data_IF_629343033261
#
_entry.id   IF_629343033261
#
_cell.length_a   1.000
_cell.length_b   1.000
_cell.length_c   1.000
_cell.angle_alpha   90.00
_cell.angle_beta   90.00
_cell.angle_gamma   90.00
#
_symmetry.space_group_name_H-M   'P 1'
#
loop_
_entity.id
_entity.type
_entity.pdbx_description
1 polymer ?
#
# COMPACT_ATOMS: atom_id res chain seq x y z
N UNK A 1 17.87 -14.89 30.21
CA UNK A 1 17.73 -16.30 29.16
C UNK A 1 16.39 -16.73 29.36
N UNK A 2 15.90 -15.56 28.24
CA UNK A 2 13.99 -16.48 28.50
C UNK A 2 13.76 -16.36 26.55
N UNK A 3 13.98 -17.83 26.15
CA UNK A 3 13.61 -17.68 24.85
C UNK A 3 11.92 -17.94 24.91
N UNK A 4 11.11 -17.30 24.45
CA UNK A 4 9.82 -17.44 24.69
C UNK A 4 9.84 -17.41 23.13
N UNK A 5 8.86 -18.55 22.47
CA UNK A 5 7.81 -18.65 21.60
C UNK A 5 7.78 -17.82 20.33
N UNK A 6 8.16 -18.49 19.27
CA UNK A 6 7.41 -17.92 18.06
C UNK A 6 7.41 -16.63 17.24
N UNK A 7 8.26 -16.09 17.44
CA UNK A 7 8.20 -15.19 16.86
C UNK A 7 8.49 -15.18 15.76
N UNK A 8 8.20 -14.31 14.23
CA UNK A 8 8.17 -14.62 13.48
C UNK A 8 9.91 -13.74 13.10
N UNK A 9 11.24 -14.20 12.99
CA UNK A 9 12.25 -13.62 13.06
C UNK A 9 12.71 -12.59 12.52
N UNK A 10 12.97 -11.50 11.81
CA UNK A 10 13.01 -10.70 11.03
C UNK A 10 12.12 -9.03 11.55
N UNK A 11 12.58 -8.25 10.29
CA UNK A 11 11.78 -6.82 10.44
C UNK A 11 10.30 -7.21 10.24
N UNK A 12 9.44 -6.08 11.17
CA UNK A 12 7.72 -6.18 10.22
C UNK A 12 7.53 -5.26 9.16
N UNK A 13 7.06 -5.27 8.65
CA UNK A 13 6.49 -4.81 7.00
C UNK A 13 5.41 -4.15 7.43
N UNK A 14 4.87 -2.53 7.39
CA UNK A 14 2.90 -2.90 7.58
C UNK A 14 3.15 -1.80 6.40
N UNK A 15 2.25 -2.43 5.54
CA UNK A 15 1.36 -1.76 4.50
C UNK A 15 -0.21 -1.29 4.96
N UNK A 16 0.06 0.17 4.85
CA UNK A 16 -1.12 1.17 5.31
C UNK A 16 -2.28 1.03 4.04
N UNK A 17 -3.59 0.99 4.74
CA UNK A 17 -4.26 1.16 3.83
C UNK A 17 -4.59 2.45 3.21
N UNK A 18 -5.56 2.89 2.14
CA UNK A 18 -6.22 4.18 1.90
C UNK A 18 -6.40 5.02 3.08
N UNK A 19 -7.37 4.51 3.75
CA UNK A 19 -8.34 4.89 5.04
C UNK A 19 -7.21 5.27 6.23
N UNK A 20 -5.87 4.54 6.22
CA UNK A 20 -4.69 5.45 7.09
C UNK A 20 -4.51 6.52 7.15
N UNK A 21 -4.90 6.85 5.55
CA UNK A 21 -4.76 8.23 4.94
C UNK A 21 -5.54 9.07 4.52
N UNK A 22 -7.26 9.10 5.00
CA UNK A 22 -7.92 9.97 4.84
C UNK A 22 -9.33 9.74 5.99
N UNK A 23 -9.61 11.52 5.99
CA UNK A 23 -10.72 11.07 7.03
C UNK A 23 -11.94 9.84 7.09
N UNK A 24 -12.68 9.80 7.84
CA UNK A 24 -13.62 9.34 7.89
C UNK A 24 -14.30 9.07 6.54
N UNK A 25 -14.65 10.58 6.19
CA UNK A 25 -15.64 10.63 5.14
C UNK A 25 -14.89 10.53 3.53
N UNK A 26 -13.41 9.58 3.53
CA UNK A 26 -12.47 9.37 2.61
C UNK A 26 -11.61 10.66 1.84
N UNK A 27 -12.02 12.07 2.63
CA UNK A 27 -12.01 13.03 2.34
C UNK A 27 -9.98 12.90 2.93
N UNK A 28 -9.32 14.17 1.53
CA UNK A 28 -7.91 13.79 2.01
C UNK A 28 -7.40 15.51 1.81
N UNK A 29 -8.21 16.02 2.87
CA UNK A 29 -8.15 17.35 3.27
C UNK A 29 -7.03 17.37 4.11
N UNK A 30 -6.22 18.44 4.34
CA UNK A 30 -5.01 18.36 4.94
C UNK A 30 -4.82 17.86 6.52
N UNK A 31 -6.06 18.41 7.07
CA UNK A 31 -6.14 18.33 8.58
C UNK A 31 -6.68 16.99 8.88
N UNK A 32 -8.04 16.62 7.80
CA UNK A 32 -8.43 14.80 8.08
C UNK A 32 -7.29 14.10 7.72
N UNK A 33 -5.87 14.12 6.95
CA UNK A 33 -5.10 13.61 6.45
C UNK A 33 -3.85 13.14 7.80
N UNK A 34 -3.97 14.59 8.13
CA UNK A 34 -2.81 14.72 9.51
C UNK A 34 -3.36 13.66 10.33
N UNK A 35 -4.52 14.05 10.51
CA UNK A 35 -5.23 13.25 12.23
C UNK A 35 -5.18 11.70 11.53
N UNK A 36 -6.03 11.13 10.83
CA UNK A 36 -6.14 9.65 9.97
C UNK A 36 -4.60 8.99 10.35
N UNK A 37 -2.89 9.76 9.70
CA UNK A 37 -1.89 9.14 10.07
C UNK A 37 -1.43 9.40 11.48
N UNK A 38 -1.95 10.63 12.38
CA UNK A 38 -1.57 10.39 13.56
C UNK A 38 -2.30 9.20 13.85
N UNK A 39 -3.29 9.11 14.34
CA UNK A 39 -4.37 7.60 14.46
C UNK A 39 -3.28 6.49 14.14
N UNK A 40 -3.10 6.26 13.30
CA UNK A 40 -2.02 5.15 12.80
C UNK A 40 -0.87 4.95 13.25
N UNK A 41 -0.38 5.79 13.66
CA UNK A 41 1.71 6.31 14.07
C UNK A 41 1.31 5.90 15.48
N UNK A 42 0.32 6.38 16.00
CA UNK A 42 0.22 5.38 17.75
C UNK A 42 0.29 4.06 17.81
N UNK A 43 -0.63 3.65 17.11
CA UNK A 43 -0.68 1.67 16.52
C UNK A 43 1.16 1.82 16.46
N UNK A 44 1.74 2.10 15.46
CA UNK A 44 3.03 1.79 14.70
C UNK A 44 4.53 2.05 16.06
N UNK A 45 3.80 2.89 16.85
CA UNK A 45 4.63 3.41 17.73
C UNK A 45 4.72 2.35 19.24
N UNK A 46 3.30 1.61 19.40
CA UNK A 46 3.33 1.08 20.34
C UNK A 46 4.37 -0.23 20.23
N UNK A 47 4.50 -0.64 18.48
CA UNK A 47 5.31 -1.56 17.94
C UNK A 47 6.97 -1.54 18.39
N UNK A 48 7.35 -0.21 17.79
CA UNK A 48 8.37 0.49 17.63
C UNK A 48 8.96 0.21 19.10
N UNK A 49 8.42 1.27 20.24
CA UNK A 49 8.44 1.24 21.34
C UNK A 49 8.97 -0.03 22.47
N UNK A 50 8.06 -1.61 21.88
CA UNK A 50 8.30 -3.01 22.28
C UNK A 50 9.77 -3.18 21.48
N UNK A 51 10.45 -2.14 20.64
CA UNK A 51 11.33 -2.95 20.15
C UNK A 51 11.67 -3.71 18.74
N UNK A 52 10.65 -3.40 17.95
CA UNK A 52 10.29 -4.15 16.51
C UNK A 52 11.03 -3.11 16.00
N UNK A 53 11.71 -4.00 14.50
CA UNK A 53 12.39 -3.11 13.64
C UNK A 53 10.84 -3.24 13.15
N UNK A 54 10.56 -1.65 12.40
CA UNK A 54 9.72 -1.53 11.32
C UNK A 54 10.10 -1.29 10.34
N UNK A 55 9.52 -1.55 9.00
CA UNK A 55 9.04 -0.28 7.77
C UNK A 55 7.68 -0.33 7.64
N UNK A 56 7.33 1.20 6.94
CA UNK A 56 6.29 1.15 6.15
C UNK A 56 6.05 1.02 5.06
N UNK A 57 5.07 1.00 4.65
CA UNK A 57 4.32 2.09 3.23
C UNK A 57 3.29 2.06 3.21
N UNK A 58 2.67 2.82 2.60
CA UNK A 58 1.11 3.54 2.17
C UNK A 58 0.88 3.63 1.01
N UNK A 59 -0.75 3.78 0.89
CA UNK A 59 -1.37 3.95 -0.09
C UNK A 59 -1.58 5.52 0.08
N UNK A 60 -2.16 6.15 -1.63
CA UNK A 60 -2.05 7.16 -2.07
C UNK A 60 -2.81 7.83 -2.53
N UNK A 61 -4.07 7.01 -3.11
CA UNK A 61 -5.05 6.98 -4.18
C UNK A 61 -5.94 8.57 -3.95
N UNK A 62 -6.29 8.46 -2.67
CA UNK A 62 -7.00 9.70 -2.80
C UNK A 62 -6.35 11.36 -3.36
N UNK A 63 -5.35 11.04 -2.95
CA UNK A 63 -3.86 11.98 -2.69
C UNK A 63 -3.17 12.42 -4.42
N UNK A 64 -2.99 11.58 -5.14
CA UNK A 64 -3.17 11.06 -6.55
C UNK A 64 -4.37 11.90 -7.24
N UNK A 65 -5.48 10.89 -6.72
CA UNK A 65 -6.53 11.40 -7.49
C UNK A 65 -6.85 13.15 -7.33
N UNK A 66 -6.96 13.83 -6.37
CA UNK A 66 -6.32 15.17 -6.12
C UNK A 66 -5.19 15.86 -6.52
N UNK A 67 -4.69 15.59 -6.85
CA UNK A 67 -3.11 16.17 -7.72
C UNK A 67 -3.68 16.52 -9.41
N UNK A 68 -3.84 15.45 -9.57
CA UNK A 68 -4.71 15.20 -10.91
C UNK A 68 -5.87 16.07 -11.70
N UNK A 69 -6.53 16.28 -10.19
CA UNK A 69 -7.88 17.63 -10.30
C UNK A 69 -7.21 18.72 -10.80
N UNK A 70 -5.97 19.07 -9.66
CA UNK A 70 -5.53 20.03 -9.59
C UNK A 70 -4.75 20.45 -11.18
N UNK A 71 -4.08 19.28 -11.68
CA UNK A 71 -3.39 18.90 -13.13
C UNK A 71 -4.31 19.86 -14.25
N UNK A 72 -5.76 19.59 -14.02
CA UNK A 72 -6.78 19.53 -15.15
C UNK A 72 -7.78 21.01 -15.04
N UNK A 73 -7.72 21.28 -13.71
CA UNK A 73 -8.16 22.86 -13.20
C UNK A 73 -7.22 23.90 -13.39
N UNK A 74 -5.99 23.56 -13.54
CA UNK A 74 -4.52 24.47 -13.72
C UNK A 74 -3.92 24.14 -15.32
N UNK A 75 -4.19 23.64 -16.14
CA UNK A 75 -4.24 22.88 -17.31
C UNK A 75 -3.90 24.62 -18.25
N UNK A 76 -4.60 25.88 -18.22
CA UNK A 76 -4.67 26.38 -18.71
C UNK A 76 -3.79 27.55 -18.31
N UNK A 77 -2.98 27.50 -16.90
CA UNK A 77 -2.56 28.52 -16.32
C UNK A 77 -0.44 28.40 -16.37
N UNK A 78 -0.74 26.54 -16.20
CA UNK A 78 0.47 25.60 -15.78
C UNK A 78 0.27 24.18 -16.57
N UNK A 79 1.30 23.71 -17.05
CA UNK A 79 1.53 22.85 -17.62
C UNK A 79 1.27 21.47 -16.63
N UNK A 80 0.44 20.77 -16.71
CA UNK A 80 0.41 19.04 -16.03
C UNK A 80 1.43 18.42 -16.01
N UNK A 81 1.50 18.48 -14.28
CA UNK A 81 2.71 16.64 -14.15
C UNK A 81 2.37 15.75 -14.55
N UNK A 82 3.28 14.62 -15.41
CA UNK A 82 2.32 13.24 -15.33
C UNK A 82 2.04 12.38 -13.94
N UNK A 83 1.79 11.27 -14.45
CA UNK A 83 1.27 10.57 -12.68
C UNK A 83 2.09 10.20 -12.22
N UNK A 84 3.24 9.43 -12.52
CA UNK A 84 4.45 9.22 -12.27
C UNK A 84 4.93 10.26 -11.23
N UNK A 85 5.17 11.80 -11.93
CA UNK A 85 5.49 12.68 -10.46
C UNK A 85 4.49 12.88 -9.89
N UNK A 86 3.19 12.59 -9.86
CA UNK A 86 2.51 12.83 -9.05
C UNK A 86 2.40 11.99 -7.61
N UNK A 87 2.76 10.70 -8.12
CA UNK A 87 3.46 9.38 -7.57
C UNK A 87 4.55 9.61 -6.43
N UNK A 88 5.31 10.58 -6.86
CA UNK A 88 6.30 11.11 -6.20
C UNK A 88 6.00 12.11 -5.46
N UNK A 89 5.67 13.19 -6.08
CA UNK A 89 4.85 13.93 -4.91
C UNK A 89 4.56 13.47 -3.37
N UNK A 90 3.25 12.41 -3.57
CA UNK A 90 2.55 11.68 -2.61
C UNK A 90 3.46 11.05 -1.53
N UNK A 91 4.35 10.59 -2.26
CA UNK A 91 5.66 9.66 -1.46
C UNK A 91 6.26 10.71 0.21
N UNK A 92 6.77 11.68 -1.26
CA UNK A 92 7.24 13.32 0.08
C UNK A 92 6.23 13.27 0.92
N UNK A 93 5.11 13.64 0.76
CA UNK A 93 3.74 14.85 1.43
C UNK A 93 3.71 13.55 2.49
N UNK A 94 3.24 12.73 1.88
CA UNK A 94 2.89 11.42 2.97
C UNK A 94 4.30 11.08 3.86
N UNK A 95 5.09 10.88 3.51
CA UNK A 95 6.19 10.23 4.20
C UNK A 95 6.16 11.52 4.97
N UNK A 96 6.32 12.89 5.07
CA UNK A 96 6.64 13.79 6.15
C UNK A 96 5.64 13.78 7.11
N UNK A 97 4.31 13.62 6.76
CA UNK A 97 2.87 13.71 7.77
C UNK A 97 3.25 12.30 8.71
N UNK A 98 4.16 11.20 8.33
CA UNK A 98 4.16 9.95 8.78
C UNK A 98 5.39 10.26 9.95
N UNK A 99 6.66 10.45 9.69
CA UNK A 99 7.72 11.29 10.12
C UNK A 99 7.49 11.95 11.45
N UNK A 100 6.59 12.96 11.04
CA UNK A 100 6.12 13.64 12.10
C UNK A 100 5.66 13.17 13.29
N UNK A 101 4.19 12.40 12.59
CA UNK A 101 3.56 11.43 13.48
C UNK A 101 3.98 10.68 14.74
N UNK A 102 4.87 9.87 14.11
CA UNK A 102 5.44 8.83 14.63
C UNK A 102 6.65 8.91 15.58
N UNK A 103 7.43 10.39 15.40
CA UNK A 103 8.55 10.44 16.35
C UNK A 103 7.46 11.05 17.06
N UNK A 104 6.39 12.22 17.40
CA UNK A 104 5.58 12.31 18.49
C UNK A 104 5.21 11.62 19.22
N UNK A 105 5.01 10.47 18.70
CA UNK A 105 4.00 9.04 19.10
C UNK A 105 4.97 8.72 19.87
N UNK A 106 6.02 8.57 19.14
CA UNK A 106 7.58 7.82 20.15
C UNK A 106 7.92 8.40 21.18
N UNK A 107 7.95 9.67 20.95
CA UNK A 107 8.59 10.97 22.26
C UNK A 107 7.25 10.52 23.30
N UNK A 108 6.20 10.45 23.20
CA UNK A 108 5.29 10.48 24.30
C UNK A 108 4.96 9.24 24.96
N UNK A 109 6.09 8.06 24.39
CA UNK A 109 6.38 6.72 24.78
C UNK A 109 7.88 6.90 25.23
N UNK A 110 8.31 7.58 25.41
CA UNK A 110 9.71 7.83 26.07
C UNK A 110 10.70 7.15 25.04
N UNK A 111 10.14 6.73 23.97
CA UNK A 111 10.91 6.31 23.03
C UNK A 111 11.97 7.11 22.14
N UNK A 112 12.85 6.78 21.72
CA UNK A 112 13.58 7.61 20.39
C UNK A 112 14.15 6.85 19.18
N UNK A 113 13.58 7.08 18.59
CA UNK A 113 14.12 5.81 16.81
C UNK A 113 14.17 7.05 15.72
N UNK A 114 14.87 7.29 14.97
CA UNK A 114 15.00 8.46 13.64
C UNK A 114 13.97 7.25 12.63
N UNK A 115 13.06 8.40 12.19
CA UNK A 115 12.07 7.87 11.39
C UNK A 115 12.59 8.68 9.76
N UNK A 116 12.86 7.69 8.61
CA UNK A 116 13.57 7.97 7.06
C UNK A 116 12.20 7.94 6.48
N UNK A 117 12.10 8.87 5.29
CA UNK A 117 11.45 8.21 4.51
C UNK A 117 11.79 8.33 2.75
N UNK A 118 11.85 7.28 2.34
CA UNK A 118 12.84 7.27 1.27
C UNK A 118 11.87 7.39 0.20
N UNK A 119 12.31 7.93 -0.98
CA UNK A 119 11.68 7.89 -2.73
C UNK A 119 12.14 6.57 -3.62
N UNK A 120 11.31 6.35 -3.48
CA UNK A 120 11.09 4.86 -3.96
C UNK A 120 10.79 4.63 -5.57
N UNK A 121 11.79 3.95 -6.04
CA UNK A 121 11.17 3.66 -7.70
C UNK A 121 11.05 1.80 -7.82
N UNK A 122 9.87 1.93 -8.22
CA UNK A 122 9.32 0.70 -8.75
C UNK A 122 9.51 0.25 -10.36
N UNK A 123 10.61 -0.49 -10.55
CA UNK A 123 10.71 -1.22 -11.59
C UNK A 123 9.51 -2.21 -12.42
N UNK A 124 9.03 -1.83 -14.00
CA UNK A 124 7.98 -2.38 -14.30
C UNK A 124 8.33 -2.80 -15.79
N UNK A 125 7.49 -4.01 -15.95
CA UNK A 125 7.41 -4.48 -17.39
C UNK A 125 7.01 -3.48 -18.56
N UNK A 126 7.40 -2.70 -19.55
CA UNK A 126 7.18 -1.97 -20.51
C UNK A 126 6.05 -2.65 -21.46
N UNK A 127 6.07 -3.93 -21.80
CA UNK A 127 5.50 -4.64 -22.00
C UNK A 127 4.11 -5.43 -21.67
N UNK A 128 4.18 -4.91 -20.14
CA UNK A 128 3.17 -5.04 -19.49
C UNK A 128 1.75 -4.85 -19.75
N UNK A 129 0.84 -5.78 -19.91
CA UNK A 129 -1.13 -6.22 -20.01
C UNK A 129 -1.78 -4.37 -19.23
N UNK A 130 -1.16 -4.40 -18.33
CA UNK A 130 -1.87 -3.73 -17.53
C UNK A 130 -1.76 -1.80 -18.59
N UNK A 131 -1.13 -2.03 -19.20
CA UNK A 131 -0.38 -0.50 -20.02
C UNK A 131 -1.53 -0.51 -21.75
N UNK A 132 -2.30 -1.80 -21.99
CA UNK A 132 -3.49 -2.04 -22.95
C UNK A 132 -4.54 -2.15 -22.27
N UNK A 133 -4.96 -2.58 -21.00
CA UNK A 133 -6.13 -2.65 -20.53
C UNK A 133 -5.95 -2.00 -19.36
N UNK A 134 -6.04 -0.68 -19.10
CA UNK A 134 -5.94 0.56 -17.49
C UNK A 134 -7.45 -0.26 -16.92
N UNK A 135 -7.20 -0.36 -15.98
CA UNK A 135 -7.68 -0.99 -14.96
C UNK A 135 -7.92 -0.82 -13.12
N UNK A 136 -7.01 0.25 -13.08
CA UNK A 136 -6.94 0.49 -11.74
C UNK A 136 -7.30 1.76 -11.53
N UNK A 137 -8.14 2.19 -11.02
CA UNK A 137 -9.18 3.47 -10.78
C UNK A 137 -8.31 4.38 -9.68
N UNK A 138 -8.41 5.68 -10.43
CA UNK A 138 -7.43 6.99 -9.65
C UNK A 138 -8.44 8.07 -9.40
N UNK A 139 -8.62 8.88 -8.61
CA UNK A 139 -9.44 10.39 -8.11
C UNK A 139 -11.03 9.77 -8.01
N UNK A 140 -11.88 11.15 -8.16
CA UNK A 140 -13.23 10.34 -8.09
C UNK A 140 -13.88 10.22 -8.74
N UNK A 141 -15.10 9.82 -8.28
CA UNK A 141 -16.10 9.63 -9.05
C UNK A 141 -16.88 11.09 -9.93
N UNK A 142 -16.86 10.61 -11.67
CA UNK A 142 -17.62 11.58 -12.44
C UNK A 142 -19.05 11.38 -12.56
N UNK A 143 -19.61 12.25 -13.37
CA UNK A 143 -20.96 11.67 -14.18
C UNK A 143 -20.40 11.85 -15.61
N UNK A 144 -21.61 10.83 -16.31
CA UNK A 144 -20.82 10.45 -17.84
C UNK A 144 -20.02 11.50 -18.29
N UNK A 145 -21.05 12.53 -18.30
CA UNK A 145 -20.70 13.72 -19.35
C UNK A 145 -19.57 14.30 -18.93
N UNK A 146 -19.02 14.27 -17.87
CA UNK A 146 -17.80 14.98 -17.85
C UNK A 146 -16.53 14.37 -18.15
N UNK A 147 -16.97 12.21 -17.75
CA UNK A 147 -16.14 11.52 -17.71
C UNK A 147 -15.80 11.57 -19.86
N UNK A 148 -16.77 11.95 -20.37
CA UNK A 148 -16.67 11.69 -21.84
C UNK A 148 -15.81 13.21 -22.46
N UNK A 149 -15.72 13.66 -21.72
CA UNK A 149 -14.92 15.20 -21.96
C UNK A 149 -13.24 14.61 -22.19
N UNK A 150 -13.21 14.02 -20.84
CA UNK A 150 -11.12 13.50 -20.59
C UNK A 150 -11.12 12.30 -21.66
N UNK A 151 -12.04 11.63 -21.74
CA UNK A 151 -11.88 9.98 -23.06
C UNK A 151 -11.54 11.09 -24.35
N UNK A 152 -12.40 11.97 -24.59
CA UNK A 152 -11.98 12.50 -26.06
C UNK A 152 -10.48 13.47 -25.56
N UNK A 153 -9.78 13.43 -24.32
CA UNK A 153 -8.87 14.29 -24.37
C UNK A 153 -7.52 12.86 -24.13
N UNK A 154 -7.75 11.49 -24.80
CA UNK A 154 -7.15 10.19 -24.40
C UNK A 154 -7.38 9.35 -22.97
N UNK A 155 -7.96 10.03 -21.88
CA UNK A 155 -7.90 9.28 -21.10
C UNK A 155 -8.56 8.65 -20.94
N UNK A 156 -8.38 6.88 -20.43
CA UNK A 156 -9.22 5.45 -19.91
C UNK A 156 -10.28 5.68 -18.87
N UNK A 157 -11.55 5.90 -18.96
CA UNK A 157 -12.56 5.87 -17.86
C UNK A 157 -13.58 4.69 -17.82
N UNK A 158 -14.21 4.14 -16.66
CA UNK A 158 -14.86 3.22 -16.70
C UNK A 158 -16.39 3.57 -15.76
N UNK A 159 -17.02 2.85 -16.32
CA UNK A 159 -18.59 3.42 -15.25
C UNK A 159 -17.85 1.92 -14.23
N UNK A 160 -19.03 2.56 -12.88
CA UNK A 160 -18.73 1.79 -11.75
C UNK A 160 -20.47 1.98 -11.46
N UNK A 161 -21.03 1.75 -12.11
CA UNK A 161 -22.68 1.86 -11.48
C UNK A 161 -23.37 2.99 -11.47
N UNK A 162 -23.84 2.77 -9.85
CA UNK A 162 -24.77 4.34 -9.44
C UNK A 162 -23.69 5.02 -8.95
N UNK A 163 -22.47 4.44 -8.59
CA UNK A 163 -21.51 5.40 -8.09
C UNK A 163 -20.58 6.59 -9.47
N UNK A 164 -21.13 6.07 -10.72
CA UNK A 164 -20.70 6.94 -11.62
C UNK A 164 -19.65 6.39 -12.01
N UNK A 165 -18.80 7.22 -13.42
CA UNK A 165 -17.54 7.10 -14.10
C UNK A 165 -16.23 7.25 -13.21
N UNK A 166 -15.03 6.76 -13.01
CA UNK A 166 -13.75 6.70 -12.65
C UNK A 166 -12.81 6.74 -13.68
N UNK A 167 -11.80 7.50 -13.45
CA UNK A 167 -10.66 7.57 -14.28
C UNK A 167 -10.15 6.09 -14.04
N UNK A 168 -9.22 5.24 -15.00
CA UNK A 168 -8.60 4.09 -14.83
C UNK A 168 -7.36 3.96 -15.34
N UNK A 169 -6.30 4.02 -14.69
CA UNK A 169 -5.04 3.78 -14.93
C UNK A 169 -4.19 2.17 -15.27
N UNK A 170 -3.10 2.35 -16.10
CA UNK A 170 -2.34 1.12 -15.93
C UNK A 170 -2.05 0.82 -14.62
N UNK A 171 -2.12 -0.91 -14.43
CA UNK A 171 -1.02 -1.03 -13.16
C UNK A 171 -0.65 -2.16 -13.24
N UNK A 172 0.68 -1.85 -13.64
CA UNK A 172 1.70 -3.19 -14.26
C UNK A 172 1.86 -3.66 -13.30
N UNK A 173 2.50 -5.34 -13.23
CA UNK A 173 2.84 -6.06 -12.34
C UNK A 173 4.30 -5.31 -11.52
N UNK A 174 4.59 -5.00 -10.21
CA UNK A 174 6.00 -4.75 -9.61
C UNK A 174 7.23 -6.14 -10.19
N UNK A 175 8.20 -5.46 -10.38
CA UNK A 175 9.52 -6.45 -10.76
C UNK A 175 10.61 -5.97 -9.78
N UNK A 176 11.04 -4.87 -9.58
CA UNK A 176 11.38 -4.74 -8.64
C UNK A 176 11.38 -3.49 -7.95
N UNK A 177 11.99 -3.48 -6.54
CA UNK A 177 12.17 -1.84 -5.62
C UNK A 177 13.26 -1.55 -5.81
N UNK A 178 13.90 -0.87 -6.64
CA UNK A 178 15.29 -0.34 -6.96
C UNK A 178 15.75 0.60 -5.73
N UNK A 179 15.31 1.40 -4.94
CA UNK A 179 15.59 1.53 -3.67
C UNK A 179 15.29 0.89 -2.81
N UNK A 180 15.17 -0.37 -2.47
CA UNK A 180 15.38 -1.16 -1.07
C UNK A 180 16.26 -1.41 -0.91
N UNK A 181 17.13 -1.29 -1.30
CA UNK A 181 19.04 -1.31 -0.45
C UNK A 181 19.19 0.40 0.30
N UNK A 182 18.97 1.24 -0.13
CA UNK A 182 18.55 2.68 0.70
C UNK A 182 17.69 2.11 2.02
N UNK A 183 16.28 1.77 1.64
CA UNK A 183 15.56 1.55 2.92
C UNK A 183 16.42 0.43 4.10
N UNK A 184 16.91 -0.46 3.44
CA UNK A 184 17.33 -2.13 3.85
C UNK A 184 18.47 -1.37 5.29
N UNK A 185 19.48 -0.93 4.30
CA UNK A 185 20.58 0.00 4.93
C UNK A 185 20.16 0.61 6.58
N UNK A 186 19.14 1.73 5.86
CA UNK A 186 18.72 2.77 6.98
C UNK A 186 17.94 1.87 7.93
N UNK A 187 17.16 0.67 8.00
CA UNK A 187 16.50 -0.29 8.61
C UNK A 187 17.60 -0.84 9.98
N UNK A 188 18.67 -1.45 9.07
CA UNK A 188 19.68 -2.03 9.83
C UNK A 188 20.65 -0.73 10.61
N UNK A 189 20.45 0.34 10.20
CA UNK A 189 21.02 1.52 11.31
C UNK A 189 20.26 2.11 12.22
N UNK A 190 19.04 1.45 12.28
CA UNK A 190 18.36 1.24 13.35
C UNK A 190 16.90 2.17 13.32
N UNK A 191 16.51 3.02 11.67
CA UNK A 191 15.62 3.58 11.79
C UNK A 191 14.24 2.65 11.83
N UNK A 192 13.34 3.94 11.69
CA UNK A 192 12.14 3.24 11.04
C UNK A 192 12.06 4.18 10.00
N UNK A 193 11.35 2.79 9.19
CA UNK A 193 11.35 3.29 7.27
C UNK A 193 10.79 3.29 6.75
N UNK A 194 10.17 4.28 5.93
CA UNK A 194 9.15 4.32 4.87
C UNK A 194 9.35 4.42 3.70
N UNK A 195 8.92 3.45 2.97
CA UNK A 195 9.58 3.39 1.14
C UNK A 195 7.89 3.17 0.68
N UNK A 196 7.98 2.37 -0.53
CA UNK A 196 7.10 2.23 -1.55
C UNK A 196 6.47 2.99 -1.50
N UNK A 197 5.75 3.89 -1.23
CA UNK A 197 4.37 4.62 -1.05
C UNK A 197 3.68 4.40 -2.01
N UNK A 198 2.61 4.30 -2.34
CA UNK A 198 2.01 4.39 -3.29
C UNK A 198 2.11 3.20 -3.96
N UNK A 199 3.03 1.91 -3.70
CA UNK A 199 3.36 1.23 -4.87
C UNK A 199 4.90 1.66 -5.51
N UNK A 200 5.09 3.00 -5.02
CA UNK A 200 6.78 3.76 -5.59
C UNK A 200 6.16 4.03 -7.16
N UNK A 201 7.27 5.12 -7.39
CA UNK A 201 7.05 5.66 -8.67
C UNK A 201 7.58 4.55 -9.84
N UNK A 202 6.30 4.49 -10.73
CA UNK A 202 6.82 3.49 -11.91
C UNK A 202 7.61 3.79 -12.88
N UNK A 203 8.52 2.67 -13.20
CA UNK A 203 9.90 2.92 -14.07
C UNK A 203 10.17 1.80 -14.68
N UNK A 204 10.23 2.07 -16.46
CA UNK A 204 10.85 1.29 -16.99
C UNK A 204 11.98 1.29 -17.46
N UNK A 205 12.77 0.17 -18.01
CA UNK A 205 14.41 0.15 -17.84
C UNK A 205 14.21 0.08 -19.95
N UNK A 206 14.71 0.89 -20.34
CA UNK A 206 15.23 1.42 -22.02
C UNK A 206 16.64 0.32 -22.04
N UNK A 207 16.83 -0.21 -23.56
CA UNK A 207 17.68 -1.08 -23.98
C UNK A 207 18.83 -0.19 -23.52
N UNK A 208 19.24 0.93 -24.07
CA UNK A 208 20.83 1.15 -23.23
C UNK A 208 20.65 1.78 -21.06
N UNK A 209 19.73 0.69 -20.61
CA UNK A 209 19.81 0.89 -19.36
C UNK A 209 19.17 2.04 -18.81
N UNK A 210 19.08 2.98 -19.08
CA UNK A 210 18.72 4.21 -18.41
C UNK A 210 17.26 3.83 -17.93
N UNK A 211 16.47 4.21 -17.29
CA UNK A 211 15.28 4.26 -16.26
C UNK A 211 14.42 5.61 -16.48
N UNK A 212 13.22 5.56 -17.05
CA UNK A 212 11.96 6.34 -17.44
C UNK A 212 10.65 6.02 -16.56
N UNK A 213 10.27 7.14 -15.93
CA UNK A 213 8.34 7.27 -15.23
C UNK A 213 7.82 6.57 -16.30
N UNK A 214 6.85 5.91 -16.17
CA UNK A 214 5.63 5.67 -17.06
C UNK A 214 4.00 6.15 -16.07
N UNK A 215 2.89 6.24 -17.20
CA UNK A 215 1.93 6.42 -16.96
C UNK A 215 1.28 5.75 -16.34
N UNK A 216 1.31 5.24 -15.09
CA UNK A 216 0.84 4.27 -14.47
C UNK A 216 0.62 4.64 -12.95
N UNK A 217 0.00 3.35 -12.13
CA UNK A 217 0.02 3.19 -10.73
C UNK A 217 0.39 2.05 -10.28
N UNK A 218 0.87 1.40 -9.71
CA UNK A 218 2.01 0.20 -8.88
C UNK A 218 1.24 -0.47 -7.73
N UNK A 219 0.18 -1.62 -7.62
CA UNK A 219 -0.12 -1.91 -6.57
C UNK A 219 0.38 -2.42 -5.17
N UNK A 220 0.00 -1.20 -4.18
CA UNK A 220 1.08 -1.26 -3.12
C UNK A 220 1.05 -2.49 -2.32
N UNK A 221 0.12 -3.05 -2.51
CA UNK A 221 -0.12 -4.61 -1.52
C UNK A 221 1.17 -5.50 -2.14
N UNK A 222 1.11 -5.60 -3.76
CA UNK A 222 2.32 -6.48 -4.55
C UNK A 222 3.78 -5.63 -4.21
N UNK A 223 3.38 -4.08 -4.16
CA UNK A 223 4.90 -3.84 -3.94
C UNK A 223 5.43 -3.67 -2.40
N UNK A 224 4.68 -3.94 -1.46
CA UNK A 224 4.70 -3.87 -0.26
C UNK A 224 5.18 -5.39 0.35
N UNK A 225 4.63 -6.17 -0.73
CA UNK A 225 5.43 -8.11 -0.46
C UNK A 225 7.08 -8.21 -1.07
N UNK A 226 7.13 -7.33 -2.22
CA UNK A 226 8.19 -7.41 -2.68
C UNK A 226 9.55 -7.08 -1.95
N UNK A 227 8.82 -5.17 -1.10
CA UNK A 227 9.94 -4.59 -0.36
C UNK A 227 10.05 -5.26 1.14
N UNK A 228 9.23 -6.08 1.50
CA UNK A 228 9.25 -7.02 3.04
C UNK A 228 10.33 -8.26 2.71
N UNK A 229 10.24 -8.70 1.11
CA UNK A 229 11.12 -9.76 0.69
C UNK A 229 12.54 -8.91 0.60
N UNK A 230 12.63 -7.96 0.03
CA UNK A 230 13.91 -7.49 0.13
C UNK A 230 14.61 -6.89 1.40
N UNK A 231 13.64 -6.46 2.43
CA UNK A 231 14.52 -5.98 3.28
C UNK A 231 14.42 -7.47 4.43
N UNK A 232 14.49 -8.61 4.19
CA UNK A 232 14.25 -9.60 5.18
C UNK A 232 13.08 -9.97 6.07
N UNK A 233 11.78 -9.36 6.17
CA UNK A 233 10.87 -9.01 7.29
C UNK A 233 10.21 -10.38 7.23
N UNK A 234 10.23 -10.68 8.48
CA UNK A 234 9.15 -11.95 9.21
C UNK A 234 8.13 -11.77 8.92
N UNK A 235 7.51 -11.09 9.41
CA UNK A 235 6.23 -10.58 9.35
C UNK A 235 5.54 -9.36 8.71
N UNK A 236 5.07 -9.94 7.91
CA UNK A 236 3.84 -9.02 6.72
C UNK A 236 2.79 -8.32 7.16
N UNK A 237 2.29 -7.15 7.30
CA UNK A 237 0.63 -6.67 7.85
C UNK A 237 0.30 -5.59 6.90
N UNK A 238 -0.84 -6.15 6.13
CA UNK A 238 -1.75 -5.20 5.19
C UNK A 238 -2.65 -4.80 6.23
N UNK A 239 -2.53 -3.60 6.98
CA UNK A 239 -3.45 -2.83 7.59
C UNK A 239 -4.59 -2.05 6.51
N UNK A 240 -5.49 -2.54 6.87
CA UNK A 240 -7.40 -2.44 5.66
C UNK A 240 -8.78 -1.69 6.87
N UNK A 241 -9.57 -1.60 6.26
CA UNK A 241 -10.33 -1.54 6.83
C UNK A 241 -11.37 -2.40 7.59
N UNK A 242 -10.57 -3.52 7.15
CA UNK A 242 -12.15 -4.84 7.65
C UNK A 242 -10.90 -5.33 9.25
N UNK A 243 -12.03 -6.24 9.54
CA UNK A 243 -10.98 -6.92 10.97
C UNK A 243 -10.41 -7.81 10.18
N UNK A 244 -11.47 -9.20 9.27
CA UNK A 244 -11.05 -10.38 8.71
C UNK A 244 -11.24 -10.18 7.58
N UNK A 245 -10.78 -10.77 6.19
CA UNK A 245 -10.86 -11.91 5.12
C UNK A 245 -12.24 -12.70 5.18
N UNK A 246 -13.00 -12.34 4.28
CA UNK A 246 -14.61 -13.14 4.20
C UNK A 246 -14.31 -13.86 3.47
N UNK A 247 -14.69 -15.38 3.23
CA UNK A 247 -14.68 -16.42 2.50
C UNK A 247 -16.21 -16.44 2.21
N UNK A 248 -16.76 -15.91 1.08
CA UNK A 248 -18.18 -16.23 0.52
C UNK A 248 -18.35 -14.86 0.58
N UNK A 249 -18.39 -14.02 0.57
CA UNK A 249 -18.19 -12.64 0.85
C UNK A 249 -19.72 -12.38 0.04
N UNK A 250 -20.47 -11.19 0.79
CA UNK A 250 -21.92 -11.02 0.29
C UNK A 250 -22.82 -12.27 -0.30
N UNK A 251 -22.79 -13.57 0.40
CA UNK A 251 -23.24 -14.89 0.35
C UNK A 251 -23.85 -15.27 2.05
N UNK A 252 -24.97 -15.44 1.53
CA UNK A 252 -25.49 -16.92 2.71
C UNK A 252 -24.29 -17.53 3.72
N UNK A 253 -23.13 -18.01 2.79
CA UNK A 253 -21.90 -19.03 3.43
C UNK A 253 -21.02 -17.73 4.15
N UNK A 254 -20.58 -16.97 3.88
CA UNK A 254 -20.02 -15.33 4.79
C UNK A 254 -19.45 -16.02 6.02
N UNK A 255 -18.10 -16.38 5.93
CA UNK A 255 -17.70 -16.62 7.51
C UNK A 255 -16.27 -15.69 7.06
N UNK A 256 -16.09 -15.21 8.39
CA UNK A 256 -14.41 -14.46 8.69
C UNK A 256 -13.59 -15.77 8.82
N UNK A 257 -12.15 -15.57 8.07
CA UNK A 257 -11.04 -16.30 8.07
C UNK A 257 -10.12 -15.26 9.23
N UNK A 258 -9.97 -16.30 10.32
CA UNK A 258 -9.17 -15.82 11.51
C UNK A 258 -7.70 -16.49 11.13
N UNK A 259 -7.74 -17.42 10.80
CA UNK A 259 -5.99 -18.33 10.89
C UNK A 259 -6.41 -19.51 9.61
N UNK A 260 -5.66 -19.17 8.84
CA UNK A 260 -5.62 -20.00 7.44
C UNK A 260 -4.21 -20.07 7.23
N UNK A 261 -4.25 -21.47 6.38
CA UNK A 261 -2.95 -21.51 5.79
C UNK A 261 -2.89 -20.98 4.51
N UNK A 262 -1.90 -21.25 3.79
CA UNK A 262 -1.13 -20.53 2.14
C UNK A 262 -2.07 -20.99 1.50
N UNK A 263 -2.10 -22.86 1.66
CA UNK A 263 -2.93 -23.82 0.68
C UNK A 263 -4.10 -23.46 0.73
N UNK A 264 -5.01 -23.44 2.20
CA UNK A 264 -6.35 -23.23 2.19
C UNK A 264 -6.76 -22.00 1.26
N UNK A 265 -5.81 -20.63 1.76
CA UNK A 265 -6.17 -19.58 1.16
C UNK A 265 -6.00 -19.58 -0.52
N UNK A 266 -5.43 -20.07 -0.76
CA UNK A 266 -5.30 -20.12 -2.10
C UNK A 266 -6.40 -20.96 -2.83
N UNK A 267 -6.87 -22.17 -1.91
CA UNK A 267 -7.95 -22.53 -2.69
C UNK A 267 -9.16 -21.63 -3.02
N UNK A 268 -9.52 -20.95 -1.92
CA UNK A 268 -10.59 -19.88 -1.60
C UNK A 268 -10.56 -19.00 -3.02
N UNK A 269 -9.21 -18.47 -3.45
CA UNK A 269 -8.60 -17.18 -4.38
C UNK A 269 -9.09 -18.17 -5.42
N UNK A 270 -8.65 -19.18 -5.79
CA UNK A 270 -8.66 -20.32 -7.12
C UNK A 270 -10.55 -20.36 -6.97
N UNK A 271 -11.24 -20.56 -6.26
CA UNK A 271 -12.69 -20.50 -6.09
C UNK A 271 -14.12 -18.98 -6.52
N UNK A 272 -12.58 -18.12 -6.95
CA UNK A 272 -13.56 -16.70 -6.61
C UNK A 272 -13.78 -16.15 -5.89
N UNK A 273 -13.26 -16.42 -4.63
CA UNK A 273 -13.81 -15.64 -3.27
C UNK A 273 -13.35 -14.51 -3.05
N UNK A 274 -12.61 -14.13 -3.56
CA UNK A 274 -11.78 -12.63 -3.66
C UNK A 274 -11.86 -11.68 -4.35
N UNK A 275 -12.50 -12.10 -5.91
CA UNK A 275 -12.23 -11.22 -7.06
C UNK A 275 -13.09 -10.47 -6.96
N UNK A 276 -13.22 -9.52 -6.13
CA UNK A 276 -13.98 -8.54 -6.11
C UNK A 276 -13.19 -7.38 -5.08
N UNK A 277 -13.02 -5.87 -6.04
CA UNK A 277 -12.98 -4.99 -5.06
C UNK A 277 -11.19 -5.10 -5.38
N UNK A 278 -10.88 -4.70 -3.93
CA UNK A 278 -9.18 -4.50 -2.97
C UNK A 278 -9.08 -5.64 -2.59
N UNK A 279 -9.34 -6.64 -2.04
CA UNK A 279 -9.16 -7.75 -1.57
C UNK A 279 -8.41 -9.00 -2.70
N UNK A 280 -8.63 -9.07 -3.68
CA UNK A 280 -7.88 -9.95 -4.60
C UNK A 280 -5.83 -9.58 -4.64
N UNK A 281 -5.60 -8.06 -5.12
CA UNK A 281 -4.41 -8.12 -4.25
C UNK A 281 -3.81 -8.04 -2.87
N UNK A 282 -4.56 -7.94 -2.39
CA UNK A 282 -4.18 -8.40 -0.83
C UNK A 282 -3.68 -9.57 -0.33
N UNK A 283 -4.96 -10.36 -0.73
CA UNK A 283 -4.72 -11.63 -0.75
C UNK A 283 -3.34 -12.75 -1.79
N UNK A 284 -3.52 -11.80 -2.85
CA UNK A 284 -2.42 -12.30 -3.72
C UNK A 284 -0.72 -12.14 -3.00
N UNK A 285 -0.62 -10.56 -2.89
CA UNK A 285 0.18 -10.51 -2.07
C UNK A 285 0.96 -11.20 -0.21
N UNK A 286 -0.04 -11.32 0.39
CA UNK A 286 0.22 -12.32 1.55
C UNK A 286 0.46 -14.07 1.13
N UNK A 287 0.37 -14.33 -0.26
CA UNK A 287 0.25 -15.54 -0.61
C UNK A 287 1.45 -15.71 -0.94
N UNK A 288 1.96 -14.76 -1.84
CA UNK A 288 3.69 -14.58 -1.95
C UNK A 288 4.48 -14.76 -1.28
N UNK A 289 4.25 -13.30 -0.03
CA UNK A 289 4.94 -12.77 1.19
C UNK A 289 5.42 -14.77 1.88
N UNK A 290 4.12 -15.60 2.23
CA UNK A 290 4.26 -16.22 3.09
C UNK A 290 5.02 -17.28 2.52
N UNK A 291 4.74 -17.94 1.05
CA UNK A 291 5.57 -18.72 0.37
C UNK A 291 7.04 -18.48 -0.38
N UNK A 292 7.49 -17.15 -0.18
CA UNK A 292 8.66 -16.89 0.13
C UNK A 292 9.82 -17.53 0.84
N UNK A 293 9.73 -17.49 1.91
CA UNK A 293 10.55 -18.07 2.66
C UNK A 293 10.03 -18.98 3.94
N UNK A 294 10.61 -20.09 4.79
CA UNK A 294 10.10 -20.74 5.88
C UNK A 294 9.70 -19.38 6.68
N UNK A 295 8.73 -19.83 7.85
CA UNK A 295 8.24 -19.53 9.30
C UNK A 295 7.80 -17.48 8.63
N UNK A 296 7.84 -17.35 7.75
CA UNK A 296 7.45 -15.98 7.06
C UNK A 296 5.57 -16.54 7.87
N UNK A 297 5.25 -14.92 8.07
CA UNK A 297 3.99 -15.16 8.45
C UNK A 297 2.97 -13.67 8.17
N UNK A 298 2.16 -13.51 7.62
CA UNK A 298 1.20 -12.58 6.99
C UNK A 298 -0.15 -12.24 7.70
N UNK A 299 -0.41 -10.75 7.89
CA UNK A 299 -1.36 -10.48 8.47
C UNK A 299 -2.29 -9.66 7.99
N UNK A 300 -4.01 -9.55 7.49
CA UNK A 300 -4.99 -8.78 6.87
C UNK A 300 -5.69 -8.39 8.14
N UNK A 301 -5.66 -7.12 8.79
CA UNK A 301 -6.15 -6.14 10.07
C UNK A 301 -6.89 -5.24 9.76
N UNK A 302 -7.29 -4.84 10.64
CA UNK A 302 -8.03 -3.04 10.50
C UNK A 302 -6.77 -2.76 10.85
N UNK A 303 -7.02 -1.22 11.18
CA UNK A 303 -5.80 -0.12 11.46
C UNK A 303 -5.63 -0.17 12.68
N UNK A 304 -6.58 -0.43 13.71
CA UNK A 304 -6.26 0.07 15.09
C UNK A 304 -6.17 -1.93 15.77
N UNK A 305 -6.18 -2.91 15.02
CA UNK A 305 -5.26 -4.13 14.89
C UNK A 305 -3.80 -4.33 14.66
N UNK A 306 -3.11 -3.11 14.37
CA UNK A 306 -1.88 -3.66 13.71
C UNK A 306 -0.82 -4.13 14.54
N UNK A 307 -0.92 -3.77 15.79
CA UNK A 307 0.04 -4.26 17.25
C UNK A 307 -0.10 -5.92 17.38
N UNK A 308 -1.58 -6.58 17.16
CA UNK A 308 -1.78 -7.25 17.58
C UNK A 308 -1.58 -8.37 16.54
N UNK A 309 -1.82 -7.70 15.22
CA UNK A 309 -1.60 -8.45 13.90
C UNK A 309 -0.47 -8.97 13.41
N UNK A 310 0.75 -7.96 13.96
CA UNK A 310 2.11 -8.21 13.80
C UNK A 310 2.46 -9.03 14.88
N UNK A 311 2.05 -9.32 15.93
CA UNK A 311 2.27 -10.92 17.04
C UNK A 311 1.31 -11.70 16.63
N UNK A 312 0.52 -11.63 15.35
CA UNK A 312 -0.56 -12.80 15.35
C UNK A 312 -1.22 -12.93 15.91
N UNK A 313 -2.08 -12.12 16.60
CA UNK A 313 -3.04 -12.31 17.85
C UNK A 313 -4.71 -11.67 17.06
N UNK A 314 -4.74 -10.70 15.88
CA UNK A 314 -5.30 -10.19 15.48
C UNK A 314 -5.67 -10.05 13.80
N UNK A 315 -6.42 -10.51 13.01
CA UNK A 315 -7.02 -9.91 11.79
C UNK A 315 -7.07 -11.51 11.02
N UNK A 316 -6.61 -11.85 9.83
CA UNK A 316 -6.48 -13.33 9.15
C UNK A 316 -5.20 -13.60 9.45
N UNK A 317 -4.80 -14.31 10.08
CA UNK A 317 -3.20 -14.34 10.32
C UNK A 317 -3.08 -15.31 8.92
N UNK A 318 -2.08 -15.43 8.35
CA UNK A 318 -1.58 -16.51 7.12
C UNK A 318 -0.11 -16.79 7.21
N UNK A 319 -0.59 -18.44 7.64
CA UNK A 319 1.14 -19.07 7.85
C UNK A 319 1.48 -20.32 6.66
N UNK A 320 2.25 -21.10 6.67
CA UNK A 320 2.54 -21.78 5.68
C UNK A 320 1.79 -22.94 5.69
#
# INVERSE_FOLDING_TARGET
MNRDAGGAVGPVLIALGGNAMTGPDGSAAPDAQAAAVGRAMERVADLVAAGARVALTHGNGPQVGNLLIKNQVAAHVVPPVPLDWCGAQTQGTIGVLIMNALERALAARGASRPVSAVLTRTLVDAADRGFTDPVKPVGRYFPREEAERFMALGQSWRSFGARGWRRVVASPEPLEILDAGAAAALLEAGHVVVAAGGGGVPVVRAADGSLHGVEAVVDKDLAAELLARRLGAGTLVIATDVEHVMAGYGTPRERPLRRTTAAELRTLAAAGHFAGGSMGPKVEAVLRFVASAPRRRAAIASLDRITDAAHGKAGTIIEE
#
